data_IF_599791512668
#
_entry.id   IF_599791512668
#
_cell.length_a   1.000
_cell.length_b   1.000
_cell.length_c   1.000
_cell.angle_alpha   90.00
_cell.angle_beta   90.00
_cell.angle_gamma   90.00
#
_symmetry.space_group_name_H-M   'P 1'
#
loop_
_entity.id
_entity.type
_entity.pdbx_description
1 polymer ?
#
# COMPACT_ATOMS: atom_id res chain seq x y z
N UNK A 1 -15.48 8.53 -3.76
CA UNK A 1 -13.75 8.64 -2.93
C UNK A 1 -14.09 6.91 -3.06
N UNK A 2 -13.20 5.81 -3.29
CA UNK A 2 -13.35 4.15 -3.50
C UNK A 2 -12.78 4.30 -1.72
N UNK A 3 -13.77 3.30 -0.90
CA UNK A 3 -13.51 2.99 0.46
C UNK A 3 -12.12 1.93 0.16
N UNK A 4 -10.81 2.15 0.08
CA UNK A 4 -9.91 1.76 0.57
C UNK A 4 -9.85 0.70 1.77
N UNK A 5 -10.09 -0.90 1.42
CA UNK A 5 -10.34 -1.46 2.88
C UNK A 5 -8.91 -2.05 3.45
N UNK A 6 -7.67 -1.44 3.14
CA UNK A 6 -6.30 -1.59 3.17
C UNK A 6 -5.23 -0.18 3.12
N UNK A 7 -4.79 0.30 4.20
CA UNK A 7 -3.91 1.13 3.76
C UNK A 7 -2.61 0.51 3.95
N UNK A 8 -1.60 0.50 3.26
CA UNK A 8 0.04 0.37 3.18
C UNK A 8 0.92 2.02 3.42
N UNK A 9 1.02 1.97 4.78
CA UNK A 9 2.05 2.82 5.35
C UNK A 9 3.85 2.20 5.36
N UNK A 10 4.28 3.16 4.55
CA UNK A 10 6.21 3.10 5.06
C UNK A 10 6.56 4.34 5.35
N UNK A 11 7.47 4.32 6.26
CA UNK A 11 8.11 5.39 6.66
C UNK A 11 8.86 6.40 5.65
N UNK A 12 9.40 6.04 4.51
CA UNK A 12 10.20 6.32 3.55
C UNK A 12 9.96 5.89 1.65
N UNK A 13 10.15 6.53 0.90
CA UNK A 13 9.72 6.00 -0.37
C UNK A 13 10.70 4.92 -0.76
N UNK A 14 12.05 4.44 -0.54
CA UNK A 14 12.69 3.59 -0.59
C UNK A 14 12.23 2.74 0.27
N UNK A 15 11.26 2.41 1.32
CA UNK A 15 10.50 0.93 1.71
C UNK A 15 9.93 1.05 0.34
N UNK A 16 9.03 1.24 -0.59
CA UNK A 16 9.02 0.73 -1.48
C UNK A 16 9.17 -0.17 -2.08
N UNK A 17 10.27 -0.41 -2.07
CA UNK A 17 10.99 -1.63 -3.67
C UNK A 17 10.29 -2.61 -2.87
N UNK A 18 9.77 -3.04 -1.29
CA UNK A 18 9.57 -4.20 -0.42
C UNK A 18 8.17 -3.61 -0.51
N UNK A 19 7.40 -2.55 -0.22
CA UNK A 19 6.17 -2.99 0.11
C UNK A 19 4.87 -2.70 -1.31
N UNK A 20 5.67 -2.67 -2.15
CA UNK A 20 4.90 -2.22 -3.43
C UNK A 20 4.03 -3.91 -3.90
N UNK A 21 4.84 -5.05 -3.45
CA UNK A 21 4.58 -6.82 -3.22
C UNK A 21 3.32 -6.91 -2.31
N UNK A 22 2.85 -6.11 -1.27
CA UNK A 22 1.73 -6.09 -0.63
C UNK A 22 0.29 -5.57 -1.23
N UNK A 23 0.93 -4.17 -2.25
CA UNK A 23 0.15 -3.83 -2.94
C UNK A 23 -0.30 -4.59 -4.12
N UNK A 24 0.74 -5.28 -4.92
CA UNK A 24 0.24 -6.48 -6.12
C UNK A 24 -0.40 -7.37 -5.51
N UNK A 25 -0.27 -8.09 -4.72
CA UNK A 25 -1.02 -9.17 -3.88
C UNK A 25 -2.16 -8.49 -3.54
N UNK A 26 -2.56 -7.29 -3.28
CA UNK A 26 -4.21 -6.78 -3.39
C UNK A 26 -4.65 -7.09 -4.24
N UNK A 27 -3.79 -6.37 -5.27
CA UNK A 27 -5.10 -6.25 -6.60
C UNK A 27 -4.89 -7.26 -7.18
N UNK A 28 -4.15 -8.52 -7.34
CA UNK A 28 -4.25 -9.98 -7.60
C UNK A 28 -5.38 -10.24 -7.15
N UNK A 29 -5.50 -10.21 -5.48
CA UNK A 29 -6.72 -10.50 -4.75
C UNK A 29 -8.30 -9.49 -4.99
N UNK A 30 -8.50 -8.31 -5.81
CA UNK A 30 -9.17 -7.45 -6.02
C UNK A 30 -9.94 -6.95 -4.77
N UNK A 31 -8.21 -6.77 -3.38
CA UNK A 31 -8.91 -6.04 -2.64
C UNK A 31 -8.44 -4.57 -2.52
N UNK A 32 -9.15 -4.06 -2.49
CA UNK A 32 -9.59 -2.26 -3.05
C UNK A 32 -7.72 -1.75 -1.67
N UNK A 33 -7.05 -1.21 -1.98
CA UNK A 33 -5.57 -0.96 -1.26
C UNK A 33 -5.75 0.49 -1.52
N UNK A 34 -4.53 1.74 -0.63
CA UNK A 34 -3.85 2.68 -0.80
C UNK A 34 -2.58 2.42 -0.17
N UNK A 35 -1.13 3.55 -1.05
CA UNK A 35 -0.32 3.33 -0.62
C UNK A 35 -0.23 5.14 -0.19
N UNK A 36 0.65 4.83 1.47
CA UNK A 36 0.92 6.33 1.82
C UNK A 36 2.49 6.03 2.56
N UNK A 37 2.98 7.21 1.93
CA UNK A 37 4.39 7.80 2.94
C UNK A 37 4.18 8.60 3.87
N UNK A 38 4.18 8.23 5.55
CA UNK A 38 4.17 8.71 6.76
C UNK A 38 5.59 8.54 7.70
N UNK A 39 5.96 9.40 8.27
CA UNK A 39 6.97 10.02 8.94
C UNK A 39 6.27 9.79 10.10
N UNK A 40 6.96 9.03 11.51
CA UNK A 40 6.49 9.15 12.72
C UNK A 40 6.21 10.48 13.50
#
# INVERSE_FOLDING_TARGET
>A
MANSLVAIVMGSKSDWDTMRHAAETLDELGVPNEARVLSA
#
